data_IF_494870207527
#
_entry.id   IF_494870207527
#
_cell.length_a   1.000
_cell.length_b   1.000
_cell.length_c   1.000
_cell.angle_alpha   90.00
_cell.angle_beta   90.00
_cell.angle_gamma   90.00
#
_symmetry.space_group_name_H-M   'P 1'
#
loop_
_entity.id
_entity.type
_entity.pdbx_description
1 polymer ?
#
# COMPACT_ATOMS: atom_id res chain seq x y z
N UNK A 1 5.54 3.35 11.75
CA UNK A 1 4.87 2.37 12.07
C UNK A 1 3.51 2.97 12.29
N UNK A 2 2.22 2.73 11.56
CA UNK A 2 1.18 3.36 11.80
C UNK A 2 -0.20 2.70 12.44
N UNK A 3 -0.82 3.07 13.18
CA UNK A 3 -1.76 2.02 13.97
C UNK A 3 -3.25 2.53 14.15
N UNK A 4 -3.36 4.12 13.94
CA UNK A 4 -4.73 4.56 13.78
C UNK A 4 -5.32 4.43 12.68
N UNK A 5 -6.62 4.02 13.15
CA UNK A 5 -7.24 4.38 11.55
C UNK A 5 -8.06 5.80 11.32
N UNK A 6 -7.54 6.29 12.35
CA UNK A 6 -8.00 8.03 12.02
C UNK A 6 -6.54 8.69 11.24
N UNK A 7 -5.47 8.05 10.68
CA UNK A 7 -4.22 8.78 10.43
C UNK A 7 -4.03 9.52 9.03
N UNK A 8 -4.34 10.45 8.93
CA UNK A 8 -5.06 11.50 7.50
C UNK A 8 -4.35 10.46 6.65
N UNK A 9 -3.32 10.09 5.80
CA UNK A 9 -2.28 8.97 5.16
C UNK A 9 -3.32 7.90 4.75
N UNK A 10 -3.69 7.01 6.28
CA UNK A 10 -4.70 6.27 6.08
C UNK A 10 -6.13 6.28 5.65
N UNK A 11 -6.84 7.63 6.19
CA UNK A 11 -7.94 8.24 5.33
C UNK A 11 -7.99 8.30 4.51
N UNK A 12 -6.69 9.05 3.39
CA UNK A 12 -6.79 9.27 2.15
C UNK A 12 -6.45 8.62 1.44
N UNK A 13 -5.90 7.12 1.25
CA UNK A 13 -6.11 5.68 0.60
C UNK A 13 -7.06 5.01 1.08
N UNK A 14 -8.03 5.40 1.88
CA UNK A 14 -9.68 4.22 2.19
C UNK A 14 -10.30 5.58 0.98
N UNK A 15 -9.80 7.05 0.96
CA UNK A 15 -10.74 7.86 0.03
C UNK A 15 -10.72 7.88 -1.85
N UNK A 16 -9.33 7.27 -1.95
CA UNK A 16 -9.25 6.18 -3.52
C UNK A 16 -9.91 5.39 -3.84
N UNK A 17 -10.90 4.88 -3.13
CA UNK A 17 -12.13 3.93 -3.42
C UNK A 17 -12.75 4.89 -4.18
N UNK A 18 -13.53 5.66 -3.63
CA UNK A 18 -14.07 6.58 -4.73
C UNK A 18 -13.98 7.27 -5.80
N UNK A 19 -14.95 7.12 -6.80
CA UNK A 19 -13.89 7.47 -8.27
C UNK A 19 -13.85 8.74 -8.11
N UNK A 20 -14.36 9.82 -7.47
CA UNK A 20 -14.53 11.18 -7.64
C UNK A 20 -12.95 11.42 -6.84
N UNK A 21 -12.67 10.76 -6.06
CA UNK A 21 -11.08 11.19 -4.99
C UNK A 21 -10.13 10.34 -5.96
N UNK A 22 -10.34 9.45 -6.87
CA UNK A 22 -9.32 9.34 -7.85
C UNK A 22 -9.22 10.33 -8.95
N UNK A 23 -10.25 10.75 -8.83
CA UNK A 23 -9.84 11.65 -10.64
C UNK A 23 -9.35 12.99 -9.98
N UNK A 24 -9.95 13.63 -8.77
CA UNK A 24 -9.54 14.55 -7.66
C UNK A 24 -8.10 14.90 -7.53
N UNK A 25 -7.39 13.18 -7.09
CA UNK A 25 -6.04 12.97 -6.66
C UNK A 25 -5.13 12.60 -8.04
N UNK A 26 -5.84 12.11 -8.99
CA UNK A 26 -4.88 11.24 -9.80
C UNK A 26 -4.42 10.08 -9.38
N UNK A 27 -4.70 9.50 -8.10
CA UNK A 27 -3.75 8.44 -7.65
C UNK A 27 -4.88 7.10 -7.16
N UNK A 28 -4.62 6.33 -7.60
CA UNK A 28 -5.63 4.25 -7.05
C UNK A 28 -4.51 3.98 -6.31
N UNK A 29 -5.11 3.13 -6.13
CA UNK A 29 -4.38 1.73 -5.12
C UNK A 29 -4.08 0.53 -5.82
N UNK A 30 -3.14 -0.01 -5.58
CA UNK A 30 -2.89 -1.35 -5.90
C UNK A 30 -2.39 -2.07 -5.07
N UNK A 31 -3.47 -3.49 -4.92
CA UNK A 31 -2.94 -4.76 -3.83
C UNK A 31 -2.76 -4.99 -4.27
N UNK A 32 -1.87 -6.24 -3.81
CA UNK A 32 -1.55 -7.94 -3.60
C UNK A 32 0.16 -7.82 -4.26
N UNK A 33 0.91 -8.85 -3.41
CA UNK A 33 2.35 -8.85 -3.97
C UNK A 33 2.38 -9.09 -5.84
N UNK A 34 1.69 -9.67 -6.51
CA UNK A 34 1.89 -9.99 -7.95
C UNK A 34 1.71 -8.71 -8.26
N UNK A 35 0.52 -7.88 -8.03
CA UNK A 35 0.29 -6.61 -8.99
C UNK A 35 1.42 -5.84 -8.56
N UNK A 36 2.01 -5.71 -7.18
CA UNK A 36 3.14 -4.72 -6.93
C UNK A 36 4.47 -5.42 -7.31
N UNK A 37 4.89 -6.28 -7.78
CA UNK A 37 5.57 -6.91 -8.22
C UNK A 37 6.04 -6.69 -10.00
N UNK A 38 4.43 -6.64 -10.61
CA UNK A 38 4.29 -5.90 -12.22
C UNK A 38 4.63 -4.46 -12.07
N UNK A 39 4.14 -3.70 -10.86
CA UNK A 39 4.54 -2.38 -11.21
C UNK A 39 5.68 -1.90 -11.21
N UNK A 40 6.21 -2.43 -10.14
CA UNK A 40 7.76 -2.27 -10.21
C UNK A 40 8.63 -2.28 -10.94
N UNK A 41 8.41 -3.30 -11.95
CA UNK A 41 8.69 -3.69 -13.33
C UNK A 41 8.32 -3.36 -14.37
N UNK A 42 7.27 -2.57 -14.43
CA UNK A 42 7.00 -1.29 -15.07
C UNK A 42 7.64 0.04 -14.87
N UNK A 43 7.75 0.21 -13.87
CA UNK A 43 8.59 1.42 -13.67
C UNK A 43 7.15 2.89 -13.09
N UNK A 44 6.07 2.24 -12.46
CA UNK A 44 4.71 2.73 -11.76
C UNK A 44 5.52 3.59 -10.78
N UNK A 45 5.29 5.12 -10.79
CA UNK A 45 5.54 5.62 -9.70
C UNK A 45 4.65 5.60 -8.71
N UNK A 46 5.35 5.13 -7.82
CA UNK A 46 4.27 4.58 -5.76
C UNK A 46 4.85 5.70 -5.42
N UNK A 47 4.37 6.51 -5.27
CA UNK A 47 4.10 7.12 -3.93
C UNK A 47 4.58 6.63 -2.66
N UNK A 48 3.37 5.98 -2.32
CA UNK A 48 3.34 5.18 -0.58
C UNK A 48 2.85 4.12 -0.63
N UNK A 49 3.76 3.13 -0.04
CA UNK A 49 3.68 1.70 0.10
C UNK A 49 3.37 1.18 1.76
N UNK A 50 2.12 0.90 1.71
CA UNK A 50 1.67 0.10 3.51
C UNK A 50 1.75 -1.30 2.83
N UNK A 51 2.54 -1.19 4.20
CA UNK A 51 2.32 -3.21 4.56
C UNK A 51 2.53 -3.41 5.91
N UNK A 52 2.02 -4.79 6.39
CA UNK A 52 2.17 -5.33 8.02
C UNK A 52 2.98 -6.86 7.34
N UNK A 53 3.83 -6.75 8.47
CA UNK A 53 4.89 -7.80 8.60
C UNK A 53 4.19 -8.93 9.37
N UNK A 54 3.02 -8.61 10.14
CA UNK A 54 2.96 -9.96 10.46
C UNK A 54 1.20 -10.63 9.67
N UNK A 55 1.39 -10.10 8.46
CA UNK A 55 0.40 -10.83 7.72
C UNK A 55 1.39 -11.21 6.20
N UNK A 56 2.70 -11.33 6.15
CA UNK A 56 3.92 -12.02 5.48
C UNK A 56 3.76 -13.49 5.56
N UNK A 57 3.63 -13.96 4.34
CA UNK A 57 3.08 -15.36 4.19
C UNK A 57 4.62 -16.36 3.76
N UNK A 58 5.64 -15.44 3.13
CA UNK A 58 6.54 -15.85 2.48
C UNK A 58 7.96 -14.89 2.89
N UNK A 59 9.25 -14.73 2.08
CA UNK A 59 10.00 -13.96 2.43
C UNK A 59 10.70 -12.92 1.35
N UNK A 60 10.03 -13.00 0.56
CA UNK A 60 10.18 -11.73 -0.74
C UNK A 60 10.02 -10.97 -0.74
N UNK A 61 8.64 -10.35 0.43
CA UNK A 61 8.06 -9.25 0.96
C UNK A 61 8.93 -7.72 1.18
N UNK A 62 10.12 -8.14 2.18
CA UNK A 62 11.22 -7.24 2.40
C UNK A 62 11.90 -6.91 1.05
N UNK A 63 12.23 -8.02 0.31
CA UNK A 63 13.00 -7.35 -1.02
C UNK A 63 12.32 -6.67 -2.39
N UNK A 64 11.00 -6.93 -1.93
CA UNK A 64 10.06 -5.79 -3.24
C UNK A 64 10.15 -4.67 -1.87
N UNK A 65 10.10 -4.50 -0.58
CA UNK A 65 10.03 -2.87 0.16
C UNK A 65 11.37 -2.50 -0.05
N UNK A 66 12.30 -3.23 -0.03
CA UNK A 66 13.43 -2.60 -0.32
C UNK A 66 13.52 -1.79 -1.99
N UNK A 67 13.12 -2.57 -2.64
CA UNK A 67 13.48 -2.20 -4.48
C UNK A 67 12.34 -0.85 -4.37
N UNK A 68 11.30 -1.21 -3.31
CA UNK A 68 10.09 0.06 -4.09
C UNK A 68 10.89 1.58 -3.16
N UNK A 69 11.74 1.18 -2.11
CA UNK A 69 11.88 1.96 -1.00
C UNK A 69 13.64 2.89 -2.21
N UNK A 70 14.29 2.17 -2.88
CA UNK A 70 15.16 2.44 -4.06
C UNK A 70 14.48 3.43 -4.83
N UNK A 71 13.92 2.50 -5.17
CA UNK A 71 12.80 3.71 -5.88
C UNK A 71 12.35 5.22 -5.55
N UNK A 72 12.13 5.79 -4.63
CA UNK A 72 12.13 6.92 -3.77
C UNK A 72 10.57 7.04 -3.03
N UNK A 73 9.78 5.29 -3.28
CA UNK A 73 8.31 5.42 -2.75
C UNK A 73 8.41 5.68 -0.92
N UNK A 74 7.47 6.00 -0.25
CA UNK A 74 7.97 6.36 1.06
C UNK A 74 6.75 5.21 1.99
N UNK A 75 7.78 4.03 2.22
CA UNK A 75 7.52 3.40 2.92
C UNK A 75 6.38 3.30 4.52
N UNK A 76 5.50 2.69 4.25
CA UNK A 76 4.45 2.74 5.87
C UNK A 76 3.50 1.71 6.24
N UNK A 77 5.41 1.21 7.24
CA UNK A 77 4.53 -0.06 8.31
C UNK A 77 3.09 0.40 8.83
N UNK A 78 2.54 -0.22 9.09
CA UNK A 78 1.28 -0.84 10.14
C UNK A 78 0.46 -1.40 10.66
N UNK A 79 -0.16 -1.44 11.44
CA UNK A 79 -0.54 -2.80 12.20
C UNK A 79 -1.98 -3.31 11.16
N UNK A 80 -1.75 -4.46 11.68
CA UNK A 80 -3.26 -5.43 11.36
C UNK A 80 -4.68 -4.57 10.29
N UNK A 81 -4.73 -4.43 12.12
CA UNK A 81 -5.98 -3.58 11.83
C UNK A 81 -6.05 -2.46 10.72
N UNK A 82 -4.92 -1.26 10.58
CA UNK A 82 -4.82 -0.43 9.65
C UNK A 82 -4.36 -1.16 8.20
N UNK A 83 -3.87 -2.25 8.09
CA UNK A 83 -3.98 -2.88 7.13
C UNK A 83 -5.35 -3.59 6.41
N UNK A 84 -5.91 -3.85 6.77
CA UNK A 84 -7.18 -4.31 7.20
C UNK A 84 -8.13 -3.39 6.37
N UNK A 85 -8.50 -2.54 6.94
CA UNK A 85 -9.24 -1.00 6.55
C UNK A 85 -8.54 -0.68 4.76
N UNK A 86 -7.08 -0.83 4.62
CA UNK A 86 -6.84 0.01 3.79
C UNK A 86 -7.32 -1.44 2.68
N UNK A 87 -7.34 -2.64 2.83
CA UNK A 87 -7.34 -3.60 2.10
C UNK A 87 -9.37 -4.02 1.11
N UNK A 88 -9.51 -4.30 0.05
CA UNK A 88 -10.32 -4.49 -0.52
C UNK A 88 -10.81 -6.14 -0.29
N UNK A 89 -9.66 -6.62 0.23
CA UNK A 89 -10.01 -8.35 0.16
C UNK A 89 -10.10 -8.82 1.20
N UNK A 90 -11.32 -9.75 1.75
CA UNK A 90 -11.75 -10.13 3.48
C UNK A 90 -10.38 -10.88 4.03
N UNK A 91 -9.51 -11.36 3.06
CA UNK A 91 -8.10 -11.66 3.91
C UNK A 91 -7.36 -11.58 3.11
N UNK A 92 -6.65 -10.46 3.55
CA UNK A 92 -5.61 -9.84 2.67
C UNK A 92 -4.20 -10.06 3.46
#
# INVERSE_FOLDING_TARGET
MLTSLQNPRVKEAVHLRDRRDRERTGLFLIEGYRELLRASDGLVEVQRLFYCDDLFLGSQEHALIEKWRALGTEILPCSESVFRKLSYRDRP
#
